data_IF_806925543428
#
_entry.id   IF_806925543428
#
_cell.length_a   1.000
_cell.length_b   1.000
_cell.length_c   1.000
_cell.angle_alpha   90.00
_cell.angle_beta   90.00
_cell.angle_gamma   90.00
#
_symmetry.space_group_name_H-M   'P 1'
#
loop_
_entity.id
_entity.type
_entity.pdbx_description
1 polymer ?
#
# COMPACT_ATOMS: atom_id res chain seq x y z
N UNK A 1 -10.57 -70.97 16.66
CA UNK A 1 -11.30 -69.47 17.63
C UNK A 1 -11.61 -68.02 16.36
N UNK A 2 -12.44 -67.75 16.29
CA UNK A 2 -13.09 -66.39 15.61
C UNK A 2 -13.84 -65.65 16.62
N UNK A 3 -14.05 -65.14 17.37
CA UNK A 3 -15.06 -64.12 18.09
C UNK A 3 -14.28 -63.14 18.60
N UNK A 4 -15.17 -61.76 18.29
CA UNK A 4 -14.93 -60.35 18.92
C UNK A 4 -14.21 -59.54 18.66
N UNK A 5 -13.79 -59.29 17.28
CA UNK A 5 -13.33 -57.93 16.10
C UNK A 5 -14.45 -57.28 15.76
N UNK A 6 -15.54 -57.93 15.78
CA UNK A 6 -16.59 -56.95 14.54
C UNK A 6 -17.80 -56.42 15.32
N UNK A 7 -17.85 -56.56 16.92
CA UNK A 7 -18.44 -55.41 17.58
C UNK A 7 -17.99 -54.26 18.08
N UNK A 8 -16.84 -53.68 18.15
CA UNK A 8 -16.07 -52.60 18.77
C UNK A 8 -15.58 -51.43 17.84
N UNK A 9 -16.15 -52.01 16.33
CA UNK A 9 -15.95 -50.93 15.28
C UNK A 9 -17.02 -49.61 15.27
N UNK A 10 -18.80 -49.96 15.71
CA UNK A 10 -19.36 -49.40 15.35
C UNK A 10 -19.40 -48.63 16.73
N UNK A 11 -19.02 -48.73 18.29
CA UNK A 11 -18.89 -48.19 19.11
C UNK A 11 -18.23 -46.86 18.78
N UNK A 12 -16.97 -47.35 18.45
CA UNK A 12 -15.27 -46.53 18.07
C UNK A 12 -16.33 -45.02 16.83
N UNK A 13 -16.99 -45.31 16.40
CA UNK A 13 -17.22 -44.36 15.15
C UNK A 13 -18.37 -43.82 15.31
N UNK A 14 -19.16 -43.86 16.61
CA UNK A 14 -20.13 -43.04 17.60
C UNK A 14 -19.60 -42.70 18.55
N UNK A 15 -18.54 -42.89 19.21
CA UNK A 15 -17.74 -42.10 19.89
C UNK A 15 -16.84 -40.63 19.03
N UNK A 16 -16.51 -41.10 17.89
CA UNK A 16 -16.08 -40.21 17.06
C UNK A 16 -17.15 -39.25 16.54
N UNK A 17 -18.14 -40.09 16.45
CA UNK A 17 -19.12 -38.85 16.12
C UNK A 17 -19.92 -37.60 17.34
N UNK A 18 -19.67 -38.48 18.13
CA UNK A 18 -20.15 -37.42 19.72
C UNK A 18 -19.15 -36.89 19.82
N UNK A 19 -18.07 -36.76 19.65
CA UNK A 19 -16.71 -36.13 20.27
C UNK A 19 -16.69 -35.22 19.05
N UNK A 20 -17.29 -35.19 17.73
CA UNK A 20 -17.20 -33.88 16.96
C UNK A 20 -18.64 -32.97 16.80
N UNK A 21 -19.50 -33.89 17.45
CA UNK A 21 -20.54 -33.06 17.61
C UNK A 21 -20.82 -31.67 18.78
N UNK A 22 -19.76 -32.49 20.05
CA UNK A 22 -19.14 -31.48 21.08
C UNK A 22 -18.48 -30.33 20.92
N UNK A 23 -17.56 -30.64 20.20
CA UNK A 23 -16.31 -30.16 19.66
C UNK A 23 -16.69 -28.79 18.31
N UNK A 24 -17.74 -29.11 17.99
CA UNK A 24 -18.11 -28.41 16.79
C UNK A 24 -18.39 -26.92 17.48
N UNK A 25 -19.09 -26.39 18.65
CA UNK A 25 -19.27 -25.36 19.43
C UNK A 25 -18.08 -24.66 20.11
N UNK A 26 -17.26 -25.42 20.23
CA UNK A 26 -15.38 -24.39 21.11
C UNK A 26 -14.85 -24.22 19.49
N UNK A 27 -15.15 -25.05 18.38
CA UNK A 27 -13.73 -24.76 17.13
C UNK A 27 -14.65 -23.22 16.61
N UNK A 28 -15.91 -22.80 16.88
CA UNK A 28 -16.68 -21.75 16.38
C UNK A 28 -16.79 -20.74 17.19
N UNK A 29 -15.93 -20.99 18.10
CA UNK A 29 -15.40 -19.57 19.25
C UNK A 29 -14.46 -19.32 19.49
N UNK A 30 -14.07 -18.73 17.95
CA UNK A 30 -13.39 -17.95 17.15
C UNK A 30 -12.99 -16.45 18.21
N UNK A 31 -12.39 -16.60 19.27
CA UNK A 31 -12.40 -15.11 19.46
C UNK A 31 -11.76 -13.97 18.57
N UNK A 32 -12.88 -13.35 17.92
CA UNK A 32 -12.56 -12.09 17.16
C UNK A 32 -12.01 -11.28 18.71
N UNK A 33 -10.52 -11.31 18.13
CA UNK A 33 -9.41 -10.42 18.99
C UNK A 33 -10.27 -9.14 18.32
N UNK A 34 -11.14 -8.30 19.38
CA UNK A 34 -11.58 -6.58 19.34
C UNK A 34 -10.40 -6.06 18.98
N UNK A 35 -9.83 -5.62 17.61
CA UNK A 35 -9.07 -4.92 17.42
C UNK A 35 -9.87 -3.30 17.56
N UNK A 36 -9.09 -2.28 18.48
CA UNK A 36 -9.60 -1.40 18.85
C UNK A 36 -9.25 -0.23 17.34
N UNK A 37 -10.34 0.44 16.96
CA UNK A 37 -9.79 0.84 15.65
C UNK A 37 -10.11 0.22 14.05
N UNK A 38 -10.08 1.02 13.20
CA UNK A 38 -10.02 0.81 11.74
C UNK A 38 -11.69 0.15 11.19
N UNK A 39 -12.71 0.40 12.14
CA UNK A 39 -14.13 0.56 11.83
C UNK A 39 -14.23 1.85 10.60
N UNK A 40 -15.21 1.21 9.94
CA UNK A 40 -15.30 2.08 8.52
C UNK A 40 -17.19 1.85 8.34
N UNK A 41 -17.27 2.91 7.77
CA UNK A 41 -18.82 3.27 7.21
C UNK A 41 -19.00 2.39 6.13
N UNK A 42 -20.55 2.25 5.69
CA UNK A 42 -20.62 1.71 4.63
C UNK A 42 -20.35 1.73 2.73
N UNK A 43 -19.41 3.38 3.21
CA UNK A 43 -18.52 3.58 1.94
C UNK A 43 -17.02 3.47 2.36
N UNK A 44 -16.93 2.63 2.98
CA UNK A 44 -15.66 2.59 3.13
C UNK A 44 -14.79 3.57 4.31
N UNK A 45 -15.30 4.52 4.88
CA UNK A 45 -14.71 6.07 5.61
C UNK A 45 -14.31 5.48 6.85
N UNK A 46 -12.88 5.73 7.26
CA UNK A 46 -12.38 5.34 8.77
C UNK A 46 -13.30 6.61 9.88
N UNK A 47 -14.15 5.86 10.41
CA UNK A 47 -15.09 6.87 11.35
C UNK A 47 -14.38 7.59 12.43
N UNK A 48 -12.88 6.67 13.07
CA UNK A 48 -12.29 6.45 14.16
C UNK A 48 -11.62 7.92 13.80
N UNK A 49 -11.57 8.05 12.51
CA UNK A 49 -10.58 9.08 12.33
C UNK A 49 -10.94 10.12 12.05
N UNK A 50 -12.71 10.16 11.89
CA UNK A 50 -13.49 11.32 11.66
C UNK A 50 -13.71 11.70 10.06
N UNK A 51 -13.89 10.22 9.20
CA UNK A 51 -14.04 10.71 7.96
C UNK A 51 -15.63 10.45 7.80
N UNK A 52 -15.70 10.55 7.11
CA UNK A 52 -17.55 10.86 6.63
C UNK A 52 -17.69 10.88 5.25
N UNK A 53 -18.46 9.95 4.59
CA UNK A 53 -18.62 10.04 2.77
C UNK A 53 -19.28 11.27 2.86
N UNK A 54 -18.86 11.88 1.11
CA UNK A 54 -19.37 12.98 0.82
C UNK A 54 -19.90 12.80 -0.18
N UNK A 55 -21.53 13.13 -0.65
CA UNK A 55 -22.04 12.81 -2.18
C UNK A 55 -21.16 13.61 -3.37
N UNK A 56 -21.39 15.02 -2.86
CA UNK A 56 -20.86 16.21 -3.47
C UNK A 56 -19.82 15.74 -4.17
N UNK A 57 -18.72 15.80 -3.42
CA UNK A 57 -17.36 15.43 -3.13
C UNK A 57 -16.84 13.47 -4.27
N UNK A 58 -18.09 12.68 -3.72
CA UNK A 58 -17.59 11.00 -4.12
C UNK A 58 -16.76 10.45 -3.34
N UNK A 59 -16.17 11.01 -2.42
CA UNK A 59 -15.06 10.79 -1.19
C UNK A 59 -15.39 10.76 0.38
N UNK A 60 -14.51 9.89 0.90
CA UNK A 60 -14.95 9.81 2.17
C UNK A 60 -13.51 11.30 2.27
N UNK A 61 -14.27 12.51 3.35
CA UNK A 61 -13.45 13.26 4.15
C UNK A 61 -13.68 14.21 5.09
N UNK A 62 -13.18 14.70 5.97
CA UNK A 62 -13.16 15.48 7.23
C UNK A 62 -13.79 16.66 6.69
N UNK A 63 -15.14 17.25 7.25
CA UNK A 63 -15.93 17.76 6.57
C UNK A 63 -15.08 19.40 7.33
N UNK A 64 -14.79 19.07 8.31
CA UNK A 64 -14.13 20.92 8.58
C UNK A 64 -12.64 21.29 7.80
N UNK A 65 -12.08 19.90 7.14
CA UNK A 65 -11.24 20.27 6.26
C UNK A 65 -11.35 20.99 5.19
N UNK A 66 -12.78 20.57 4.90
CA UNK A 66 -12.71 21.14 3.61
C UNK A 66 -14.17 22.30 3.58
N UNK A 67 -14.01 23.41 4.27
CA UNK A 67 -14.60 23.85 4.64
C UNK A 67 -15.33 24.90 3.55
N UNK A 68 -14.14 25.49 3.01
CA UNK A 68 -14.58 27.01 1.81
C UNK A 68 -14.98 26.32 0.33
N UNK A 69 -15.64 26.72 -0.35
CA UNK A 69 -16.36 26.41 -1.76
C UNK A 69 -14.87 26.19 -2.46
N UNK A 70 -13.83 26.51 -2.57
CA UNK A 70 -12.61 26.91 -3.43
C UNK A 70 -11.79 25.14 -2.95
N UNK A 71 -11.60 24.85 -1.26
CA UNK A 71 -11.42 23.42 -1.04
C UNK A 71 -12.18 22.25 -1.51
N UNK A 72 -13.49 22.56 -1.64
CA UNK A 72 -14.18 21.47 -2.08
C UNK A 72 -14.39 21.17 -3.61
N UNK A 73 -14.25 22.53 -4.41
CA UNK A 73 -14.24 22.37 -5.89
C UNK A 73 -12.65 21.19 -5.65
N UNK A 74 -11.63 21.56 -5.60
CA UNK A 74 -10.35 21.08 -5.23
C UNK A 74 -10.45 19.21 -5.63
N UNK A 75 -11.47 19.25 -4.18
CA UNK A 75 -11.63 17.80 -3.46
C UNK A 75 -12.44 17.25 -4.33
N UNK A 76 -13.21 17.75 -4.95
CA UNK A 76 -14.19 16.95 -5.89
C UNK A 76 -13.57 16.83 -7.36
N UNK A 77 -12.78 17.99 -7.74
CA UNK A 77 -12.17 17.55 -8.99
C UNK A 77 -11.05 16.23 -8.74
N UNK A 78 -10.16 16.76 -7.73
CA UNK A 78 -9.06 15.12 -7.05
C UNK A 78 -9.83 13.99 -7.41
N UNK A 79 -11.07 13.78 -6.35
CA UNK A 79 -11.89 12.71 -6.50
C UNK A 79 -12.08 12.14 -7.88
N UNK A 80 -13.02 13.25 -8.79
CA UNK A 80 -13.19 13.13 -9.92
C UNK A 80 -12.04 12.34 -10.91
N UNK A 81 -11.10 13.12 -10.72
CA UNK A 81 -9.71 12.36 -11.41
C UNK A 81 -9.43 11.33 -10.89
N UNK A 82 -8.95 10.84 -9.70
CA UNK A 82 -8.98 9.23 -9.17
C UNK A 82 -9.93 8.01 -9.59
N UNK A 83 -11.27 8.74 -9.61
CA UNK A 83 -11.94 7.53 -9.96
C UNK A 83 -12.25 7.48 -11.57
N UNK A 84 -11.54 8.58 -12.52
CA UNK A 84 -11.51 7.94 -13.67
C UNK A 84 -10.27 7.43 -13.76
N UNK A 85 -9.24 7.41 -13.23
CA UNK A 85 -7.99 6.73 -13.62
C UNK A 85 -8.48 5.47 -12.51
N UNK A 86 -9.60 4.54 -12.45
CA UNK A 86 -9.56 3.39 -11.59
C UNK A 86 -9.61 3.22 -10.51
N UNK A 87 -9.60 4.30 -9.78
CA UNK A 87 -9.35 4.05 -7.99
C UNK A 87 -10.79 3.69 -7.41
N UNK A 88 -10.93 3.14 -6.64
CA UNK A 88 -12.38 3.09 -5.36
C UNK A 88 -11.85 3.60 -4.01
N UNK A 89 -13.29 3.56 -3.33
CA UNK A 89 -12.30 3.92 -1.77
C UNK A 89 -11.47 4.78 -1.60
N UNK A 90 -11.95 6.36 -1.68
CA UNK A 90 -11.12 7.45 -2.15
C UNK A 90 -11.26 8.10 -0.99
N UNK A 91 -10.22 8.51 -0.17
CA UNK A 91 -10.81 9.49 1.13
C UNK A 91 -9.35 10.71 0.55
N UNK A 92 -9.79 11.35 0.68
CA UNK A 92 -8.73 12.88 0.88
C UNK A 92 -8.51 13.43 2.24
N UNK A 93 -7.58 12.97 2.24
CA UNK A 93 -6.28 13.23 3.30
C UNK A 93 -6.23 14.45 3.84
N UNK A 94 -5.87 15.41 2.98
CA UNK A 94 -5.30 16.60 2.98
C UNK A 94 -4.99 17.75 1.50
N UNK A 95 -5.24 18.69 1.58
CA UNK A 95 -4.87 19.68 0.30
C UNK A 95 -4.09 20.89 1.30
N UNK A 96 -3.29 21.06 0.68
CA UNK A 96 -2.06 21.53 1.28
C UNK A 96 -1.65 23.25 -0.11
N UNK A 97 -2.16 24.49 0.08
CA UNK A 97 -2.13 25.34 -1.05
C UNK A 97 -0.27 25.65 -1.10
N UNK A 98 -0.18 25.87 -2.51
CA UNK A 98 1.31 26.60 -2.81
C UNK A 98 1.36 27.59 -2.80
N UNK A 99 2.37 28.20 -3.20
CA UNK A 99 2.89 29.54 -3.43
C UNK A 99 2.51 29.78 -4.92
N UNK A 100 1.54 29.76 -5.72
CA UNK A 100 1.19 29.98 -6.82
C UNK A 100 -0.24 29.98 -6.80
N UNK A 101 -1.18 30.62 -7.48
CA UNK A 101 -2.96 31.15 -7.49
C UNK A 101 -3.04 29.53 -8.27
N UNK A 102 -4.46 29.17 -7.60
CA UNK A 102 -4.85 27.79 -8.21
C UNK A 102 -4.03 26.23 -8.07
N UNK A 103 -2.87 26.48 -7.13
CA UNK A 103 -1.99 25.66 -7.18
C UNK A 103 -1.96 24.91 -5.61
N UNK A 104 -2.49 23.30 -5.66
CA UNK A 104 -2.76 22.97 -4.49
C UNK A 104 -1.65 21.57 -4.68
N UNK A 105 -1.58 20.42 -3.17
CA UNK A 105 -0.75 19.22 -3.18
C UNK A 105 -2.15 18.63 -2.46
N UNK A 106 -2.63 17.97 -3.10
CA UNK A 106 -4.00 16.77 -2.20
C UNK A 106 -2.86 15.86 -2.57
N UNK A 107 -3.50 15.34 -0.61
CA UNK A 107 -3.22 13.97 -0.12
C UNK A 107 -4.02 13.48 -0.37
N UNK A 108 -4.35 11.95 -1.10
CA UNK A 108 -5.32 11.28 -0.64
C UNK A 108 -4.93 9.19 -0.46
N UNK A 109 -6.15 8.85 -0.42
CA UNK A 109 -6.13 7.30 -0.17
C UNK A 109 -6.91 6.77 -1.05
N UNK A 110 -6.86 5.68 -1.98
CA UNK A 110 -7.89 4.53 -2.39
C UNK A 110 -7.38 3.44 -2.10
N UNK A 111 -7.94 2.29 -1.17
CA UNK A 111 -7.75 1.43 -0.50
C UNK A 111 -6.53 1.72 0.62
N UNK A 112 -5.44 0.31 -0.12
CA UNK A 112 -4.55 0.34 0.57
C UNK A 112 -3.43 2.01 -0.10
N UNK A 113 -3.57 2.10 -1.33
CA UNK A 113 -2.84 3.28 -1.76
C UNK A 113 -2.88 4.38 -1.48
N UNK A 114 -1.84 5.03 -1.02
CA UNK A 114 -1.38 6.54 -0.79
C UNK A 114 -1.94 7.51 -2.27
N UNK A 115 -1.45 8.56 -2.23
CA UNK A 115 -1.76 9.45 -3.52
C UNK A 115 -1.57 10.63 -3.42
N UNK A 116 -0.55 11.13 -3.85
CA UNK A 116 -0.16 12.60 -4.09
C UNK A 116 -0.56 12.99 -5.50
N UNK A 117 -1.46 14.13 -5.83
CA UNK A 117 -2.14 15.25 -6.87
C UNK A 117 -1.22 16.80 -6.66
N UNK A 118 -0.88 16.62 -7.48
CA UNK A 118 -0.15 17.78 -8.08
C UNK A 118 -1.47 18.66 -8.86
N UNK A 119 -1.66 20.16 -8.29
CA UNK A 119 -2.88 20.87 -8.92
C UNK A 119 -2.48 22.15 -9.33
N UNK A 120 -2.31 22.12 -10.81
CA UNK A 120 -1.62 23.94 -11.10
C UNK A 120 -2.36 24.16 -11.78
N UNK A 121 -2.87 25.90 -11.90
CA UNK A 121 -4.22 26.46 -12.86
C UNK A 121 -5.68 25.68 -12.40
N UNK A 122 -6.25 24.84 -11.74
CA UNK A 122 -6.62 23.92 -11.51
C UNK A 122 -7.30 22.81 -12.06
N UNK A 123 -6.25 22.17 -12.24
CA UNK A 123 -6.23 21.21 -13.17
C UNK A 123 -4.91 19.86 -12.61
N UNK A 124 -5.44 18.80 -12.64
CA UNK A 124 -4.97 17.68 -12.30
C UNK A 124 -3.44 17.53 -12.85
N UNK A 125 -2.39 17.78 -12.46
CA UNK A 125 -1.31 17.67 -13.41
C UNK A 125 -0.89 15.90 -13.32
N UNK A 126 -0.83 15.71 -11.99
CA UNK A 126 -0.15 14.06 -11.67
C UNK A 126 -0.75 13.91 -10.65
N UNK A 127 -0.70 12.36 -10.79
CA UNK A 127 -0.70 11.40 -9.67
C UNK A 127 0.42 10.24 -9.25
N UNK A 128 0.88 10.55 -8.21
CA UNK A 128 1.81 10.16 -7.87
C UNK A 128 1.63 8.98 -6.79
N UNK A 129 1.56 7.86 -6.46
CA UNK A 129 1.40 6.61 -6.02
C UNK A 129 2.06 6.62 -4.99
N UNK A 130 2.29 7.21 -3.47
CA UNK A 130 3.18 7.08 -2.34
C UNK A 130 3.57 5.90 -2.05
N UNK A 131 3.00 4.64 -2.57
CA UNK A 131 2.83 3.55 -1.36
C UNK A 131 3.96 2.26 -2.99
N UNK A 132 3.85 3.57 -4.19
CA UNK A 132 4.94 2.72 -4.88
C UNK A 132 5.92 3.80 -4.59
N UNK A 133 6.28 4.11 -3.20
CA UNK A 133 7.97 4.01 -3.12
C UNK A 133 8.46 2.80 -3.09
N UNK A 134 8.73 1.95 -3.98
CA UNK A 134 9.69 2.00 -4.92
C UNK A 134 10.34 2.74 -5.24
N UNK A 135 11.10 2.99 -4.48
CA UNK A 135 12.37 4.31 -4.28
C UNK A 135 12.04 5.09 -5.97
N UNK A 136 12.17 6.17 -5.16
CA UNK A 136 12.66 7.90 -5.98
C UNK A 136 14.25 6.91 -6.39
N UNK A 137 14.28 7.32 -7.55
CA UNK A 137 15.78 6.91 -8.65
C UNK A 137 17.25 7.86 -8.34
N UNK A 138 17.74 7.03 -7.20
CA UNK A 138 18.41 7.88 -6.93
C UNK A 138 20.46 7.50 -7.62
N UNK A 139 20.42 8.28 -8.57
CA UNK A 139 21.25 8.18 -9.93
C UNK A 139 23.04 8.37 -9.44
N UNK A 140 23.88 7.38 -9.65
CA UNK A 140 24.73 7.13 -9.16
C UNK A 140 25.96 8.47 -9.60
N UNK A 141 26.39 9.14 -9.34
CA UNK A 141 27.34 10.42 -9.35
C UNK A 141 28.46 10.13 -9.81
N UNK A 142 29.05 10.68 -10.94
CA UNK A 142 30.26 10.27 -11.58
C UNK A 142 31.49 9.68 -10.46
N UNK A 143 31.32 10.60 -9.65
CA UNK A 143 32.41 10.75 -8.40
C UNK A 143 32.11 9.28 -7.52
N UNK A 144 30.99 8.75 -7.44
CA UNK A 144 31.14 7.11 -6.64
C UNK A 144 30.61 6.54 -7.66
N UNK A 145 30.94 6.22 -8.88
CA UNK A 145 31.13 5.31 -10.12
C UNK A 145 33.01 4.86 -9.80
N UNK A 146 32.63 3.52 -9.27
CA UNK A 146 34.11 2.45 -9.85
C UNK A 146 34.53 2.63 -8.46
N UNK A 147 33.93 3.58 -6.97
CA UNK A 147 34.59 3.16 -5.56
C UNK A 147 35.03 2.25 -5.50
N UNK A 148 35.89 1.35 -5.03
CA UNK A 148 36.89 0.08 -4.38
C UNK A 148 36.26 0.02 -3.02
N UNK A 149 36.45 1.20 -2.17
CA UNK A 149 35.88 1.16 -0.74
C UNK A 149 34.54 1.17 -0.49
N UNK A 150 33.61 0.34 0.00
CA UNK A 150 32.60 0.19 0.91
C UNK A 150 32.51 -0.38 1.91
N UNK A 151 31.54 0.41 2.73
CA UNK A 151 30.86 -0.10 3.85
C UNK A 151 30.39 -1.27 3.99
N UNK A 152 30.42 -2.63 4.99
CA UNK A 152 29.53 -3.40 5.06
C UNK A 152 28.53 -3.43 5.66
N UNK A 153 27.87 -2.22 5.26
CA UNK A 153 26.43 -1.79 6.24
C UNK A 153 25.43 -2.47 5.14
N UNK A 154 24.54 -3.22 5.88
CA UNK A 154 22.96 -4.25 5.07
C UNK A 154 22.46 -2.83 5.25
N UNK A 155 22.00 -2.14 4.02
CA UNK A 155 21.02 -1.16 3.83
C UNK A 155 20.91 -1.15 2.26
N UNK A 156 20.01 -2.66 2.42
CA UNK A 156 19.69 -3.09 0.95
C UNK A 156 18.96 -2.09 -0.31
N UNK A 157 19.81 -2.44 -1.55
CA UNK A 157 19.24 -1.04 -2.77
C UNK A 157 19.41 -2.50 -3.92
N UNK A 158 18.38 -1.47 -5.13
CA UNK A 158 17.87 -2.44 -5.98
C UNK A 158 18.51 -1.22 -7.13
N UNK A 159 19.71 -1.74 -7.82
CA UNK A 159 20.59 -1.26 -8.60
C UNK A 159 19.98 -1.42 -10.33
N UNK A 160 19.99 -0.37 -11.26
CA UNK A 160 19.39 -0.17 -12.11
C UNK A 160 20.12 -0.41 -13.82
N UNK A 161 20.65 -1.15 -14.75
CA UNK A 161 21.60 -1.13 -15.50
C UNK A 161 21.15 -0.13 -16.76
N UNK A 162 22.36 1.03 -17.23
CA UNK A 162 22.57 1.81 -18.17
C UNK A 162 21.75 1.73 -19.36
N UNK A 163 22.15 0.60 -20.14
CA UNK A 163 21.49 0.13 -21.47
C UNK A 163 21.60 -0.95 -21.67
N UNK A 164 20.51 -1.63 -22.46
CA UNK A 164 20.90 -3.22 -22.83
C UNK A 164 20.63 -4.17 -21.79
N UNK A 165 19.39 -4.11 -21.72
CA UNK A 165 18.90 -5.07 -20.56
C UNK A 165 17.33 -5.73 -21.11
N UNK A 166 17.93 -7.28 -21.66
CA UNK A 166 16.62 -7.86 -21.69
C UNK A 166 15.79 -8.50 -21.14
N UNK A 167 14.58 -8.40 -21.02
CA UNK A 167 13.50 -8.28 -19.78
C UNK A 167 13.55 -8.98 -18.51
N UNK A 168 14.45 -9.61 -18.13
CA UNK A 168 14.92 -10.66 -17.12
C UNK A 168 16.35 -10.75 -16.35
N UNK A 169 16.75 -9.25 -16.61
CA UNK A 169 18.29 -9.86 -15.83
C UNK A 169 17.96 -7.63 -15.33
N UNK A 170 17.28 -6.85 -15.51
CA UNK A 170 17.82 -4.95 -15.89
C UNK A 170 18.01 -4.78 -13.91
N UNK A 171 18.37 -6.03 -13.05
CA UNK A 171 17.85 -4.83 -11.85
C UNK A 171 19.30 -6.07 -11.05
N UNK A 172 19.27 -5.92 -9.77
CA UNK A 172 20.39 -6.61 -8.63
C UNK A 172 20.36 -5.87 -7.71
N UNK A 173 20.23 -6.55 -6.49
CA UNK A 173 20.33 -6.26 -5.08
C UNK A 173 21.61 -5.78 -4.69
N UNK A 174 21.88 -5.04 -4.05
CA UNK A 174 23.23 -4.62 -3.78
C UNK A 174 23.27 -4.61 -2.21
N UNK A 175 24.28 -4.88 -0.83
CA UNK A 175 24.16 -4.67 0.38
C UNK A 175 23.68 -3.24 0.66
N UNK A 176 24.59 -2.09 -0.07
CA UNK A 176 24.09 -1.02 0.21
C UNK A 176 24.20 0.25 -1.19
N UNK A 177 23.93 0.77 -1.24
CA UNK A 177 24.03 2.52 -2.21
C UNK A 177 25.61 2.37 -2.51
N UNK A 178 26.73 2.64 -2.26
CA UNK A 178 28.01 2.52 -2.39
C UNK A 178 28.04 1.19 -3.19
N UNK A 179 27.82 0.18 -3.05
CA UNK A 179 28.05 -1.49 -3.53
C UNK A 179 27.13 -1.10 -4.84
N UNK A 180 26.59 -0.86 -5.36
CA UNK A 180 25.30 -0.39 -6.43
C UNK A 180 26.33 0.59 -7.09
N UNK A 181 26.45 2.15 -6.88
CA UNK A 181 27.37 2.62 -7.62
C UNK A 181 28.45 2.30 -7.68
N UNK A 182 29.62 1.23 -7.12
CA UNK A 182 31.03 0.66 -7.62
C UNK A 182 30.80 0.23 -8.77
N UNK A 183 29.86 -0.57 -9.17
CA UNK A 183 29.16 -1.42 -10.61
C UNK A 183 28.99 -0.71 -11.66
N UNK A 184 30.08 -0.12 -12.25
CA UNK A 184 29.97 0.20 -13.44
C UNK A 184 28.90 0.64 -14.38
N UNK A 185 28.38 -1.12 -14.17
CA UNK A 185 26.89 -1.22 -15.14
C UNK A 185 25.90 -0.46 -14.61
N UNK A 186 25.48 0.18 -13.54
CA UNK A 186 24.32 0.39 -12.51
C UNK A 186 24.50 2.16 -13.16
N UNK A 187 22.94 2.45 -13.11
CA UNK A 187 23.14 3.74 -13.86
C UNK A 187 22.46 4.38 -12.75
N UNK A 188 21.36 3.68 -11.93
CA UNK A 188 20.34 4.42 -10.63
C UNK A 188 20.18 3.14 -9.58
N UNK A 189 20.06 3.69 -8.76
CA UNK A 189 19.52 2.92 -7.27
C UNK A 189 18.38 2.91 -6.88
N UNK A 190 17.72 1.96 -6.40
CA UNK A 190 16.29 2.03 -5.56
C UNK A 190 16.72 1.54 -3.69
N UNK A 191 15.90 2.02 -3.04
CA UNK A 191 16.11 1.97 -1.48
C UNK A 191 14.93 0.34 -1.50
N UNK A 192 15.62 -0.45 -1.19
CA UNK A 192 15.16 -1.94 -1.25
C UNK A 192 15.85 -3.14 -1.82
N UNK A 193 15.26 -4.42 -1.70
CA UNK A 193 15.74 -5.56 -2.60
C UNK A 193 15.00 -5.32 -3.98
N UNK A 194 15.18 -5.59 -4.93
CA UNK A 194 14.87 -5.77 -6.08
C UNK A 194 13.52 -6.80 -6.26
N UNK A 195 12.59 -7.09 -6.77
CA UNK A 195 11.74 -7.36 -6.71
C UNK A 195 11.36 -8.37 -7.97
#
# INVERSE_FOLDING_TARGET
MKKKLFTFVPAFILLILIVTLISLPFILNKSKNNLIGGDKDSYGCLIGAGYSWSEEINACVRSWEVKNESIKEIAKKSASKLISEGYSQITIASIETLNCPGCYTVMASAGEKRLRLNIINSEVLEIVNLFDSGSEKIYCADENRGNIICTLDYTPVCGHKVTSCEEEFCYRTYGNACMACSDSSIDYYQTGECK
#
